data_IF_150163900544
#
_entry.id   IF_150163900544
#
_cell.length_a   1.000
_cell.length_b   1.000
_cell.length_c   1.000
_cell.angle_alpha   90.00
_cell.angle_beta   90.00
_cell.angle_gamma   90.00
#
_symmetry.space_group_name_H-M   'P 1'
#
loop_
_entity.id
_entity.type
_entity.pdbx_description
1 polymer ?
#
# COMPACT_ATOMS: atom_id res chain seq x y z
N UNK A 1 23.60 -13.97 2.73
CA UNK A 1 22.22 -14.01 2.77
C UNK A 1 21.77 -14.39 2.38
N UNK A 2 20.97 -15.44 2.14
CA UNK A 2 20.00 -16.02 1.15
C UNK A 2 18.91 -14.54 1.19
N UNK A 3 18.52 -14.21 -0.05
CA UNK A 3 17.39 -12.99 -0.04
C UNK A 3 15.93 -13.89 -0.08
N UNK A 4 15.46 -13.84 1.22
CA UNK A 4 14.03 -14.12 1.86
C UNK A 4 13.42 -13.12 1.38
N UNK A 5 11.91 -13.41 0.50
CA UNK A 5 10.61 -12.91 -0.11
C UNK A 5 9.87 -12.56 1.46
N UNK A 6 9.85 -11.27 1.50
CA UNK A 6 8.83 -10.60 2.74
C UNK A 6 6.91 -10.96 2.67
N UNK A 7 7.14 -11.41 1.28
CA UNK A 7 5.65 -12.39 0.78
C UNK A 7 5.88 -13.38 0.66
N UNK A 8 4.72 -14.23 1.03
CA UNK A 8 4.72 -15.62 0.40
C UNK A 8 4.51 -15.83 -1.47
N UNK A 9 4.85 -17.16 -1.96
CA UNK A 9 4.21 -17.13 -3.45
C UNK A 9 2.90 -16.78 -3.44
N UNK A 10 2.23 -17.88 -2.90
CA UNK A 10 0.74 -17.51 -2.53
C UNK A 10 -0.16 -15.87 -2.59
N UNK A 11 0.36 -15.31 -1.91
CA UNK A 11 0.42 -13.81 -1.87
C UNK A 11 0.47 -12.99 -2.76
N UNK A 12 1.92 -13.29 -3.76
CA UNK A 12 2.25 -12.75 -4.35
C UNK A 12 0.97 -13.14 -5.45
N UNK A 13 0.98 -14.53 -6.01
CA UNK A 13 0.01 -14.41 -6.80
C UNK A 13 -1.84 -14.09 -6.93
N UNK A 14 -1.85 -13.84 -5.69
CA UNK A 14 -3.12 -12.95 -5.29
C UNK A 14 -2.96 -11.56 -5.21
N UNK A 15 -1.70 -10.89 -4.71
CA UNK A 15 -1.95 -9.51 -5.70
C UNK A 15 -2.33 -9.54 -6.71
N UNK A 16 -1.07 -10.42 -8.05
CA UNK A 16 -0.91 -10.11 -8.92
C UNK A 16 -2.15 -10.64 -9.51
N UNK A 17 -3.57 -11.27 -9.09
CA UNK A 17 -4.50 -11.41 -9.88
C UNK A 17 -5.46 -10.21 -9.33
N UNK A 18 -5.27 -9.73 -8.32
CA UNK A 18 -5.77 -8.17 -7.87
C UNK A 18 -5.48 -7.28 -8.73
N UNK A 19 -4.12 -7.03 -8.94
CA UNK A 19 -3.81 -5.91 -9.87
C UNK A 19 -4.17 -6.15 -11.65
N UNK A 20 -3.81 -7.03 -11.76
CA UNK A 20 -4.62 -7.84 -13.35
C UNK A 20 -6.02 -7.34 -13.54
N UNK A 21 -6.34 -8.10 -12.50
CA UNK A 21 -8.37 -7.78 -12.84
C UNK A 21 -8.38 -6.54 -12.91
N UNK A 22 -8.37 -5.68 -11.78
CA UNK A 22 -8.66 -4.20 -11.49
C UNK A 22 -7.90 -3.36 -13.12
N UNK A 23 -7.04 -3.64 -13.11
CA UNK A 23 -6.64 -2.94 -14.60
C UNK A 23 -7.20 -3.04 -15.73
N UNK A 24 -7.73 -4.89 -15.82
CA UNK A 24 -8.97 -4.72 -16.73
C UNK A 24 -10.29 -4.09 -16.52
N UNK A 25 -10.80 -4.17 -15.46
CA UNK A 25 -12.09 -3.48 -14.90
C UNK A 25 -11.74 -1.68 -15.07
N UNK A 26 -10.83 -1.43 -14.74
CA UNK A 26 -10.61 -0.09 -14.87
C UNK A 26 -11.21 0.50 -16.34
N UNK A 27 -11.00 -0.16 -17.33
CA UNK A 27 -11.10 0.13 -18.71
C UNK A 27 -13.05 0.52 -18.89
N UNK A 28 -13.68 -0.03 -17.99
CA UNK A 28 -14.99 0.58 -17.90
C UNK A 28 -15.60 1.41 -16.46
N UNK A 29 -14.86 1.11 -15.53
CA UNK A 29 -15.09 1.87 -14.47
C UNK A 29 -14.56 3.68 -14.31
N UNK A 30 -15.47 4.21 -13.49
CA UNK A 30 -15.72 5.52 -13.25
C UNK A 30 -13.83 5.64 -13.00
N UNK A 31 -13.36 7.11 -13.43
CA UNK A 31 -12.12 7.73 -14.00
C UNK A 31 -11.64 7.29 -12.20
N UNK A 32 -12.00 7.85 -11.09
CA UNK A 32 -11.44 7.61 -9.85
C UNK A 32 -11.13 6.60 -9.19
N UNK A 33 -11.77 5.35 -9.83
CA UNK A 33 -11.65 4.37 -9.23
C UNK A 33 -10.20 3.51 -9.41
N UNK A 34 -9.97 3.71 -10.66
CA UNK A 34 -7.97 3.98 -10.65
C UNK A 34 -7.25 3.95 -9.53
N UNK A 35 -7.67 5.00 -8.97
CA UNK A 35 -6.67 5.99 -7.36
C UNK A 35 -6.92 4.63 -6.36
N UNK A 36 -8.38 4.20 -6.21
CA UNK A 36 -9.02 3.45 -5.31
C UNK A 36 -8.34 1.78 -5.21
N UNK A 37 -8.35 1.36 -6.81
CA UNK A 37 -7.39 0.09 -6.52
C UNK A 37 -6.17 0.08 -6.76
N UNK A 38 -5.62 1.06 -6.39
CA UNK A 38 -3.62 1.46 -6.19
C UNK A 38 -3.71 1.53 -4.85
N UNK A 39 -4.20 1.92 -4.34
CA UNK A 39 -4.22 2.01 -2.46
C UNK A 39 -5.04 0.83 -2.14
N UNK A 40 -6.09 0.21 -2.39
CA UNK A 40 -6.43 -1.14 -1.99
C UNK A 40 -5.47 -2.48 -2.66
N UNK A 41 -5.21 -2.16 -3.57
CA UNK A 41 -3.59 -3.22 -3.78
C UNK A 41 -2.54 -2.66 -2.54
N UNK A 42 -2.45 -1.68 -2.82
CA UNK A 42 -1.36 -1.37 -1.46
C UNK A 42 -1.49 -2.00 -0.66
N UNK A 43 -2.91 -1.56 0.27
CA UNK A 43 -2.84 -1.75 1.76
C UNK A 43 -3.10 -3.83 1.73
N UNK A 44 -3.75 -4.48 0.49
CA UNK A 44 -3.19 -6.12 0.34
C UNK A 44 -1.78 -6.65 0.80
N UNK A 45 -0.99 -5.93 -0.14
CA UNK A 45 0.38 -6.23 0.13
C UNK A 45 1.20 -5.68 1.44
N UNK A 46 0.58 -4.45 1.62
CA UNK A 46 1.47 -4.39 3.14
C UNK A 46 0.55 -5.44 3.83
N UNK A 47 -0.70 -5.73 4.25
CA UNK A 47 -1.47 -6.90 4.66
C UNK A 47 -0.76 -8.17 4.88
N UNK A 48 -0.06 -9.00 3.75
CA UNK A 48 0.49 -10.05 3.57
C UNK A 48 1.91 -10.05 3.84
N UNK A 49 2.82 -8.46 3.60
CA UNK A 49 4.32 -8.52 4.24
C UNK A 49 4.14 -8.92 5.66
N UNK A 50 3.28 -8.27 6.47
CA UNK A 50 2.68 -7.93 8.06
C UNK A 50 2.76 -9.26 8.25
N UNK A 51 1.68 -9.95 7.70
CA UNK A 51 1.87 -11.40 7.92
C UNK A 51 2.67 -12.32 8.03
N UNK A 52 3.96 -12.04 7.05
CA UNK A 52 4.96 -12.78 7.13
C UNK A 52 5.92 -12.80 8.35
N UNK A 53 5.81 -11.68 8.76
CA UNK A 53 6.55 -11.45 9.81
C UNK A 53 8.27 -11.22 9.99
N UNK A 54 8.54 -10.75 8.96
CA UNK A 54 10.24 -10.57 8.49
C UNK A 54 10.44 -9.48 8.10
N UNK A 55 9.39 -8.57 8.64
CA UNK A 55 9.33 -7.03 8.59
C UNK A 55 10.42 -6.27 9.55
N UNK A 56 11.55 -5.41 9.40
CA UNK A 56 12.37 -5.20 10.82
C UNK A 56 11.75 -3.74 11.75
N UNK A 57 10.68 -3.29 10.65
CA UNK A 57 9.77 -2.01 11.57
C UNK A 57 8.79 -2.18 10.55
N UNK A 58 7.59 -2.24 11.49
CA UNK A 58 6.25 -2.49 10.82
C UNK A 58 5.19 -1.32 11.47
N UNK A 59 6.13 -0.60 11.94
CA UNK A 59 4.81 0.37 12.56
C UNK A 59 4.37 1.32 11.49
N UNK A 60 5.04 2.11 10.91
CA UNK A 60 4.82 3.00 9.73
C UNK A 60 3.39 2.09 8.64
N UNK A 61 3.67 0.77 8.53
CA UNK A 61 3.07 -0.13 7.40
C UNK A 61 1.89 -0.51 8.03
N UNK A 62 1.92 -0.53 9.42
CA UNK A 62 0.29 -1.26 10.09
C UNK A 62 -0.47 0.26 9.97
N UNK A 63 0.11 1.82 9.99
CA UNK A 63 -0.32 2.89 10.24
C UNK A 63 -1.21 3.34 9.21
N UNK A 64 -0.42 2.95 7.83
CA UNK A 64 -0.97 3.23 6.67
C UNK A 64 -1.85 2.66 5.96
N UNK A 65 -1.45 1.00 6.63
CA UNK A 65 -2.79 0.17 6.47
C UNK A 65 -3.90 0.72 6.79
N UNK A 66 -4.16 1.15 7.98
CA UNK A 66 -5.01 0.93 8.78
C UNK A 66 -5.80 2.67 8.25
N UNK A 67 -4.88 3.36 8.60
CA UNK A 67 -5.53 4.44 7.55
C UNK A 67 -6.62 4.17 6.26
N UNK A 68 -5.63 3.67 5.50
CA UNK A 68 -6.34 3.84 4.12
C UNK A 68 -6.98 2.14 4.02
N UNK A 69 -7.55 1.44 4.65
CA UNK A 69 -8.95 0.40 5.00
C UNK A 69 -10.17 1.31 5.58
N UNK A 70 -9.44 2.47 6.38
CA UNK A 70 -10.68 3.00 6.86
C UNK A 70 -11.04 4.04 6.16
N UNK A 71 -10.30 4.47 5.14
CA UNK A 71 -10.91 5.63 4.53
C UNK A 71 -10.85 5.37 2.96
N UNK A 72 -10.77 4.50 2.33
CA UNK A 72 -10.67 3.90 0.89
C UNK A 72 -12.02 4.09 0.89
N UNK A 73 -13.07 3.53 1.25
CA UNK A 73 -14.54 3.54 0.86
C UNK A 73 -14.94 5.17 0.95
N UNK A 74 -14.46 6.47 1.46
CA UNK A 74 -14.71 7.46 1.51
C UNK A 74 -15.28 7.89 -0.26
N UNK A 75 -14.55 7.37 -1.51
CA UNK A 75 -14.73 7.77 -2.42
C UNK A 75 -15.99 7.93 -2.98
N UNK A 76 -17.01 6.91 -2.13
CA UNK A 76 -18.59 7.21 -2.73
C UNK A 76 -19.20 8.38 -2.23
N UNK A 77 -19.14 8.73 -0.70
CA UNK A 77 -19.67 9.37 0.43
C UNK A 77 -18.95 10.80 0.91
N UNK A 78 -17.92 10.69 0.51
CA UNK A 78 -16.91 11.75 0.94
C UNK A 78 -15.70 11.96 0.43
N UNK A 79 -15.64 12.68 -0.87
CA UNK A 79 -14.70 12.57 -2.00
C UNK A 79 -13.45 13.41 -1.54
N UNK A 80 -13.78 14.61 -1.10
CA UNK A 80 -12.71 15.43 -0.05
C UNK A 80 -11.74 14.82 0.70
N UNK A 81 -12.28 14.09 1.50
CA UNK A 81 -11.56 13.62 2.74
C UNK A 81 -10.70 12.33 1.97
N UNK A 82 -11.70 11.18 0.77
CA UNK A 82 -10.44 10.47 0.32
C UNK A 82 -9.72 10.83 -0.35
N UNK A 83 -9.44 12.68 -1.17
CA UNK A 83 -8.66 13.24 -1.69
C UNK A 83 -7.35 13.69 -0.86
N UNK A 84 -7.86 13.42 0.37
CA UNK A 84 -6.71 14.35 1.47
C UNK A 84 -5.69 13.19 2.22
N UNK A 85 -6.80 11.55 2.09
CA UNK A 85 -6.01 10.52 2.28
C UNK A 85 -5.06 10.33 1.15
N UNK A 86 -5.33 10.50 -0.10
CA UNK A 86 -3.88 10.05 -0.85
C UNK A 86 -3.43 11.13 -0.75
N UNK A 87 -3.49 12.51 -0.28
CA UNK A 87 -2.37 13.49 -0.07
C UNK A 87 -1.48 12.97 0.99
N UNK A 88 -1.87 12.61 2.17
CA UNK A 88 -1.28 12.57 3.45
C UNK A 88 -0.71 11.18 3.11
N UNK A 89 -1.17 9.76 2.68
CA UNK A 89 -0.63 8.81 2.08
C UNK A 89 0.90 9.50 1.59
N UNK A 90 0.76 9.61 0.35
CA UNK A 90 1.59 10.42 -0.12
C UNK A 90 2.98 10.73 0.44
N UNK A 91 2.61 11.84 1.42
CA UNK A 91 3.36 12.60 2.08
C UNK A 91 4.20 11.55 2.91
N UNK A 92 3.26 10.74 3.81
CA UNK A 92 3.71 10.21 4.61
C UNK A 92 4.52 8.49 4.28
N UNK A 93 4.60 8.06 3.36
CA UNK A 93 5.71 7.58 2.22
C UNK A 93 6.71 8.36 2.09
N UNK A 94 6.63 9.42 1.69
CA UNK A 94 7.55 9.84 0.79
C UNK A 94 8.81 10.37 2.30
N UNK A 95 8.06 10.62 3.27
CA UNK A 95 9.05 10.94 4.97
C UNK A 95 9.38 9.45 5.16
N UNK A 96 8.73 8.47 4.85
CA UNK A 96 9.19 7.22 5.54
C UNK A 96 10.55 6.44 4.52
N UNK A 97 10.21 6.80 2.87
CA UNK A 97 11.39 6.90 2.36
C UNK A 97 12.68 7.63 2.67
N UNK A 98 12.86 8.91 2.95
CA UNK A 98 14.04 9.48 3.58
C UNK A 98 14.39 9.13 4.42
N UNK A 99 13.65 8.47 5.79
CA UNK A 99 14.57 8.21 7.14
C UNK A 99 14.78 6.96 6.68
N UNK A 100 14.32 5.61 5.78
CA UNK A 100 15.01 4.79 5.38
C UNK A 100 16.53 4.69 4.65
N UNK A 101 16.50 5.85 3.74
CA UNK A 101 17.41 6.37 3.28
C UNK A 101 18.30 7.03 4.24
N UNK A 102 18.47 7.54 5.30
CA UNK A 102 18.98 8.32 6.16
C UNK A 102 19.61 6.76 7.12
N UNK A 103 18.91 6.18 7.55
CA UNK A 103 19.76 4.77 8.30
C UNK A 103 20.21 4.23 7.70
N UNK A 104 20.40 4.10 6.35
CA UNK A 104 21.13 3.39 5.22
C UNK A 104 22.41 3.64 4.94
N UNK A 105 22.64 5.21 5.25
CA UNK A 105 23.64 6.07 5.22
C UNK A 105 24.56 6.08 6.47
N UNK A 106 23.96 6.29 7.63
CA UNK A 106 24.13 6.52 8.57
C UNK A 106 25.43 5.27 9.48
N UNK A 107 24.79 3.72 8.72
CA UNK A 107 25.51 2.44 9.28
C UNK A 107 26.96 2.27 7.78
N UNK A 108 27.21 3.20 6.95
CA UNK A 108 28.09 3.33 6.72
C UNK A 108 29.44 4.06 6.39
#
# INVERSE_FOLDING_TARGET
MSQRMVVSEDHLYEVLAFLFSSAHLLVNEPHLYGTFRLIDGASRLIGFALEGGQLSDEQFLRQLKEDVDEKKFLLMTDEETYFQLLADATRDMAREMKSRAAATEGES
#
